data_IF_565948204641
#
_entry.id   IF_565948204641
#
_cell.length_a   1.000
_cell.length_b   1.000
_cell.length_c   1.000
_cell.angle_alpha   90.00
_cell.angle_beta   90.00
_cell.angle_gamma   90.00
#
_symmetry.space_group_name_H-M   'P 1'
#
loop_
_entity.id
_entity.type
_entity.pdbx_description
1 polymer ?
#
# COMPACT_ATOMS: atom_id res chain seq x y z
N UNK A 1 27.16 15.81 -19.81
CA UNK A 1 26.33 16.00 -18.94
C UNK A 1 25.48 17.03 -19.68
N UNK A 2 25.26 18.51 -20.24
CA UNK A 2 24.73 18.57 -20.76
C UNK A 2 23.48 18.06 -21.37
N UNK A 3 24.10 16.95 -22.81
CA UNK A 3 23.43 16.54 -23.59
C UNK A 3 22.82 15.51 -22.96
N UNK A 4 22.69 14.99 -21.63
CA UNK A 4 22.14 13.51 -21.20
C UNK A 4 20.69 14.52 -20.91
N UNK A 5 20.72 15.98 -20.51
CA UNK A 5 19.77 16.68 -19.62
C UNK A 5 18.39 16.40 -20.84
N UNK A 6 19.28 16.61 -22.28
CA UNK A 6 18.70 17.15 -23.19
C UNK A 6 17.40 15.87 -23.95
N UNK A 7 18.43 15.03 -23.94
CA UNK A 7 17.61 13.67 -24.09
C UNK A 7 16.89 13.15 -23.31
N UNK A 8 16.49 13.53 -21.19
CA UNK A 8 15.93 13.31 -20.68
C UNK A 8 14.55 13.86 -20.93
N UNK A 9 14.70 15.84 -21.45
CA UNK A 9 13.87 16.91 -21.63
C UNK A 9 13.25 16.17 -23.12
N UNK A 10 13.33 15.48 -23.93
CA UNK A 10 13.23 15.26 -24.84
C UNK A 10 11.78 13.87 -24.98
N UNK A 11 12.30 13.12 -24.12
CA UNK A 11 11.41 12.02 -23.21
C UNK A 11 9.90 12.80 -22.69
N UNK A 12 10.55 14.00 -22.38
CA UNK A 12 8.76 14.73 -21.50
C UNK A 12 7.89 15.23 -22.26
N UNK A 13 8.19 15.20 -23.37
CA UNK A 13 7.45 16.54 -24.58
C UNK A 13 6.50 15.41 -25.69
N UNK A 14 6.11 14.42 -25.27
CA UNK A 14 5.06 13.12 -25.85
C UNK A 14 4.14 12.63 -25.07
N UNK A 15 3.54 14.16 -24.18
CA UNK A 15 2.36 13.69 -23.92
C UNK A 15 0.89 14.53 -24.36
N UNK A 16 0.89 12.78 -25.41
CA UNK A 16 -0.06 12.80 -26.22
C UNK A 16 -1.69 12.72 -25.18
N UNK A 17 -2.75 13.50 -25.59
CA UNK A 17 -3.68 13.55 -24.84
C UNK A 17 -4.98 12.39 -25.10
N UNK A 18 -4.10 10.97 -24.60
CA UNK A 18 -5.10 9.80 -24.27
C UNK A 18 -5.07 9.37 -22.36
N UNK A 19 -5.86 10.61 -22.17
CA UNK A 19 -5.61 10.12 -20.55
C UNK A 19 -6.90 8.98 -20.54
N UNK A 20 -6.46 7.63 -20.00
CA UNK A 20 -7.14 6.74 -19.38
C UNK A 20 -6.99 7.14 -17.67
N UNK A 21 -8.70 7.67 -17.14
CA UNK A 21 -8.38 7.63 -15.71
C UNK A 21 -9.47 6.70 -15.01
N UNK A 22 -9.01 5.91 -14.03
CA UNK A 22 -9.14 4.69 -13.33
C UNK A 22 -9.59 5.83 -11.90
N UNK A 23 -10.83 4.67 -11.07
CA UNK A 23 -11.24 5.28 -9.87
C UNK A 23 -11.84 3.89 -9.12
N UNK A 24 -11.48 3.58 -8.05
CA UNK A 24 -12.11 2.19 -7.29
C UNK A 24 -12.04 2.10 -6.00
N UNK A 25 -12.29 1.22 -5.45
CA UNK A 25 -12.54 0.62 -3.58
C UNK A 25 -11.11 0.00 -3.98
N UNK A 26 -10.56 0.04 -2.52
CA UNK A 26 -10.16 -1.32 -2.31
C UNK A 26 -10.37 -1.70 -1.06
N UNK A 27 -10.76 -3.62 -0.98
CA UNK A 27 -11.30 -4.22 0.12
C UNK A 27 -10.09 -5.48 0.10
N UNK A 28 -9.74 -5.73 1.48
CA UNK A 28 -8.65 -6.64 1.58
C UNK A 28 -8.12 -6.85 2.94
N UNK A 29 -7.02 -7.65 3.30
CA UNK A 29 -7.09 -7.37 4.78
C UNK A 29 -5.45 -6.88 5.06
N UNK A 30 -4.89 -6.26 6.21
CA UNK A 30 -3.94 -6.09 7.02
C UNK A 30 -3.14 -6.98 7.89
N UNK A 31 -2.19 -7.43 7.58
CA UNK A 31 -1.31 -8.43 8.65
C UNK A 31 0.22 -7.41 9.01
N UNK A 32 0.15 -6.87 10.35
CA UNK A 32 1.05 -6.35 10.83
C UNK A 32 2.23 -7.30 11.16
N UNK A 33 3.86 -6.60 11.34
CA UNK A 33 4.82 -7.77 11.14
C UNK A 33 6.04 -6.99 11.48
N UNK A 34 6.18 -7.74 13.15
CA UNK A 34 7.36 -6.79 13.95
C UNK A 34 7.09 -7.66 14.97
N UNK A 35 7.77 -6.61 16.41
CA UNK A 35 8.01 -7.51 17.69
C UNK A 35 7.28 -8.27 18.72
N UNK A 36 6.10 -7.69 18.57
CA UNK A 36 4.26 -8.12 18.88
C UNK A 36 3.97 -9.07 17.89
N UNK A 37 3.30 -10.05 18.02
CA UNK A 37 2.42 -11.11 17.63
C UNK A 37 2.82 -12.40 16.89
N UNK A 38 2.07 -12.98 16.12
CA UNK A 38 1.91 -14.25 15.33
C UNK A 38 3.55 -14.42 14.34
N UNK A 39 4.17 -15.19 14.46
CA UNK A 39 5.37 -15.57 13.45
C UNK A 39 4.78 -16.16 12.19
N UNK A 40 3.44 -16.23 11.87
CA UNK A 40 3.09 -16.64 10.66
C UNK A 40 2.89 -15.32 9.46
N UNK A 41 3.07 -15.25 8.66
CA UNK A 41 3.22 -13.82 8.14
C UNK A 41 2.16 -13.58 6.97
N UNK A 42 1.59 -14.72 6.65
CA UNK A 42 0.80 -14.91 5.63
C UNK A 42 -0.56 -14.97 5.36
N UNK A 43 -1.27 -14.51 6.66
CA UNK A 43 -2.85 -14.56 7.02
C UNK A 43 -2.94 -13.07 7.57
N UNK A 44 -4.21 -12.15 7.04
CA UNK A 44 -4.53 -10.88 7.25
C UNK A 44 -5.14 -10.72 8.66
N UNK A 45 -5.33 -11.02 9.57
CA UNK A 45 -6.16 -10.46 10.69
C UNK A 45 -6.98 -9.44 10.87
N UNK A 46 -7.06 -8.34 10.13
CA UNK A 46 -8.12 -7.42 9.80
C UNK A 46 -8.78 -7.04 8.89
N UNK A 47 -9.83 -6.80 8.55
CA UNK A 47 -10.31 -6.16 7.33
C UNK A 47 -10.09 -4.79 6.93
N UNK A 48 -9.20 -4.25 5.82
CA UNK A 48 -9.04 -2.96 5.76
C UNK A 48 -9.57 -2.81 4.25
N UNK A 49 -9.36 -1.33 3.59
CA UNK A 49 -9.65 -0.83 2.86
C UNK A 49 -9.82 0.70 2.51
N UNK A 50 -9.82 1.10 1.29
CA UNK A 50 -9.86 2.10 0.37
C UNK A 50 -10.13 2.77 -0.34
N UNK A 51 -9.96 4.00 -0.91
CA UNK A 51 -10.05 4.42 -2.27
C UNK A 51 -8.89 4.09 -3.55
N UNK A 52 -8.80 3.96 -4.42
CA UNK A 52 -7.71 4.00 -5.65
C UNK A 52 -8.16 5.04 -6.74
N UNK A 53 -7.18 6.34 -7.47
CA UNK A 53 -7.46 6.73 -8.15
C UNK A 53 -5.84 6.49 -9.32
N UNK A 54 -6.32 6.17 -10.59
CA UNK A 54 -5.09 5.90 -11.26
C UNK A 54 -4.74 6.93 -12.54
N UNK A 55 -3.88 7.08 -13.25
CA UNK A 55 -3.82 7.70 -14.04
C UNK A 55 -2.57 7.50 -15.14
N UNK A 56 -3.46 6.52 -16.06
CA UNK A 56 -3.02 5.57 -17.17
C UNK A 56 -2.16 6.73 -18.46
N UNK A 57 -0.56 6.59 -17.88
CA UNK A 57 0.39 7.42 -19.04
C UNK A 57 0.26 6.68 -20.26
N UNK A 58 0.51 5.36 -20.41
CA UNK A 58 0.67 4.42 -21.28
C UNK A 58 -0.19 2.81 -20.95
N UNK A 59 -0.39 1.97 -21.55
CA UNK A 59 -1.08 1.12 -21.57
C UNK A 59 0.40 -0.20 -20.41
N UNK A 60 1.32 -0.14 -20.62
CA UNK A 60 2.36 -0.21 -19.23
C UNK A 60 2.62 0.66 -17.80
N UNK A 61 2.11 1.74 -18.13
CA UNK A 61 2.69 2.87 -16.75
C UNK A 61 1.65 3.29 -16.49
N UNK A 62 1.15 3.35 -15.19
CA UNK A 62 0.16 4.49 -14.53
C UNK A 62 0.66 5.10 -13.18
N UNK A 63 0.37 6.24 -13.17
CA UNK A 63 0.23 6.88 -11.75
C UNK A 63 -0.65 6.81 -11.25
N UNK A 64 -0.49 6.00 -10.02
CA UNK A 64 -1.54 5.85 -8.92
C UNK A 64 -1.46 6.45 -7.70
N UNK A 65 -2.46 7.22 -7.11
CA UNK A 65 -2.63 7.64 -6.03
C UNK A 65 -4.10 6.92 -5.30
N UNK A 66 -3.57 6.49 -3.66
CA UNK A 66 -5.05 5.84 -3.08
C UNK A 66 -5.04 6.28 -1.75
N UNK A 67 -5.88 5.95 -1.18
CA UNK A 67 -5.83 6.29 0.54
C UNK A 67 -6.47 4.89 1.12
N UNK A 68 -5.62 4.41 2.29
CA UNK A 68 -6.61 3.68 3.11
C UNK A 68 -6.17 3.48 4.39
N UNK A 69 -7.39 2.83 4.98
CA UNK A 69 -7.58 2.63 6.31
C UNK A 69 -6.75 1.28 6.54
N UNK A 70 -6.13 1.31 7.29
CA UNK A 70 -5.67 -0.27 8.14
C UNK A 70 -5.36 -0.33 9.27
N UNK A 71 -6.57 -1.43 9.88
CA UNK A 71 -6.34 -1.38 11.58
C UNK A 71 -5.18 -2.83 10.87
N UNK A 72 -4.34 -2.54 12.03
CA UNK A 72 -3.38 -3.50 12.48
C UNK A 72 -3.28 -3.79 13.82
N UNK A 73 -3.30 -5.49 14.11
CA UNK A 73 -3.01 -5.88 16.10
C UNK A 73 -2.76 -6.81 15.70
N UNK A 74 -1.54 -6.93 16.91
CA UNK A 74 -0.61 -8.01 17.54
C UNK A 74 -1.30 -8.80 18.80
N UNK A 75 -0.87 -10.05 18.88
CA UNK A 75 -1.45 -10.74 19.91
C UNK A 75 -0.20 -11.55 20.24
N UNK A 76 0.87 -11.41 21.63
CA UNK A 76 1.75 -12.92 21.77
C UNK A 76 1.16 -13.85 22.20
N UNK A 77 0.25 -14.20 22.54
CA UNK A 77 -0.49 -15.34 23.27
C UNK A 77 -0.85 -16.20 21.61
N UNK A 78 -0.36 -15.54 20.56
CA UNK A 78 -0.79 -15.81 19.26
C UNK A 78 0.40 -16.65 18.55
N UNK A 79 1.53 -16.08 19.02
CA UNK A 79 2.61 -16.35 18.57
C UNK A 79 3.25 -17.77 19.05
N UNK A 80 4.12 -18.17 18.12
CA UNK A 80 4.50 -19.83 17.99
C UNK A 80 5.75 -19.84 19.22
N UNK A 81 6.29 -18.80 19.63
CA UNK A 81 7.29 -18.50 20.21
C UNK A 81 7.14 -18.50 22.09
N UNK A 82 7.33 -19.23 22.84
CA UNK A 82 7.12 -19.59 24.15
C UNK A 82 7.47 -18.35 25.17
N UNK A 83 8.55 -17.23 24.49
CA UNK A 83 8.95 -16.31 24.95
C UNK A 83 8.19 -15.14 25.04
N UNK A 84 7.03 -15.12 23.95
CA UNK A 84 6.37 -13.77 23.17
C UNK A 84 5.59 -14.40 24.14
N UNK A 85 4.40 -15.37 24.01
CA UNK A 85 3.41 -16.00 24.95
C UNK A 85 3.58 -15.59 26.36
N UNK A 86 4.29 -15.78 27.30
CA UNK A 86 4.98 -15.61 28.47
C UNK A 86 4.58 -13.92 28.76
N UNK A 87 5.04 -12.81 27.39
CA UNK A 87 4.68 -11.86 27.69
C UNK A 87 3.72 -10.96 27.29
N UNK A 88 2.91 -11.78 27.08
CA UNK A 88 1.05 -11.66 27.00
C UNK A 88 1.04 -10.14 26.35
N UNK A 89 1.63 -9.66 25.54
CA UNK A 89 1.35 -8.27 24.81
C UNK A 89 -0.02 -8.36 24.08
N UNK A 90 -0.27 -7.09 23.54
CA UNK A 90 -1.37 -7.14 22.97
C UNK A 90 -1.67 -5.50 22.12
N UNK A 91 -2.05 -5.17 21.24
CA UNK A 91 -2.29 -3.78 20.91
C UNK A 91 -2.97 -3.83 19.72
N UNK A 92 -3.84 -2.67 19.65
CA UNK A 92 -4.42 -2.65 18.21
C UNK A 92 -4.61 -1.06 18.19
N UNK A 93 -3.94 -0.76 16.64
CA UNK A 93 -4.03 0.42 16.00
C UNK A 93 -4.68 0.71 14.77
N UNK A 94 -5.14 1.95 14.42
CA UNK A 94 -5.72 1.72 13.04
C UNK A 94 -4.60 2.99 11.94
N UNK A 95 -4.38 2.41 11.13
CA UNK A 95 -3.26 3.24 10.25
C UNK A 95 -4.06 3.64 8.87
N UNK A 96 -3.67 5.73 8.95
CA UNK A 96 -4.73 5.73 8.07
C UNK A 96 -3.44 6.73 6.88
N UNK A 97 -3.10 5.72 5.56
CA UNK A 97 -1.94 6.25 4.75
C UNK A 97 -2.58 6.59 3.48
N UNK A 98 -2.01 7.74 2.58
CA UNK A 98 -2.10 8.65 1.76
C UNK A 98 -0.84 7.89 0.79
N UNK A 99 -0.72 7.19 -0.46
CA UNK A 99 0.52 7.06 -0.85
C UNK A 99 0.38 7.13 -2.50
N UNK A 100 1.00 7.37 -3.39
CA UNK A 100 0.95 8.04 -4.68
C UNK A 100 2.53 7.00 -5.41
N UNK A 101 2.34 6.83 -6.56
CA UNK A 101 3.53 6.29 -6.95
C UNK A 101 2.82 5.82 -8.53
N UNK A 102 3.79 4.78 -8.89
CA UNK A 102 3.91 4.29 -10.24
C UNK A 102 3.25 2.51 -10.01
N UNK A 103 2.53 2.38 -11.30
CA UNK A 103 1.91 0.82 -11.35
C UNK A 103 2.61 0.77 -13.17
N UNK A 104 3.34 -0.32 -12.35
CA UNK A 104 3.91 -1.15 -14.16
C UNK A 104 3.40 -2.29 -14.61
N UNK A 105 2.65 -2.70 -15.46
CA UNK A 105 1.82 -3.81 -15.82
C UNK A 105 3.08 -4.13 -16.88
N UNK A 106 2.83 -5.65 -17.06
CA UNK A 106 4.06 -6.54 -17.81
C UNK A 106 3.48 -6.81 -18.97
N UNK A 107 2.68 -6.83 -19.44
CA UNK A 107 1.81 -6.79 -20.56
C UNK A 107 1.01 -6.02 -20.51
N UNK A 108 0.81 -5.31 -21.69
CA UNK A 108 -0.10 -3.86 -22.53
C UNK A 108 -1.32 -4.40 -21.99
N UNK A 109 -1.86 -3.56 -21.28
CA UNK A 109 -3.40 -3.55 -20.44
C UNK A 109 -4.04 -2.42 -20.84
N UNK A 110 -5.23 -2.52 -21.32
CA UNK A 110 -6.19 -1.64 -22.29
C UNK A 110 -7.82 -2.11 -21.66
N UNK A 111 -8.08 -1.58 -21.05
CA UNK A 111 -9.72 -1.61 -20.60
C UNK A 111 -10.46 -1.96 -21.86
N UNK A 112 -10.32 -1.35 -22.78
CA UNK A 112 -11.12 -0.95 -23.71
C UNK A 112 -10.73 -1.63 -25.19
N UNK A 113 -9.82 -2.13 -25.34
CA UNK A 113 -8.83 -2.84 -26.14
C UNK A 113 -9.31 -4.39 -26.07
N UNK A 114 -9.52 -4.98 -26.97
CA UNK A 114 -10.07 -6.94 -26.98
C UNK A 114 -8.75 -7.83 -27.07
N UNK A 115 -7.25 -7.43 -26.76
CA UNK A 115 -6.29 -8.07 -26.35
C UNK A 115 -6.42 -8.50 -25.33
N UNK A 116 -5.34 -8.74 -24.33
CA UNK A 116 -4.89 -8.80 -23.49
C UNK A 116 -6.05 -8.67 -22.10
N UNK A 117 -6.40 -9.45 -21.88
CA UNK A 117 -7.43 -9.14 -20.78
C UNK A 117 -7.10 -9.37 -19.51
N UNK A 118 -6.06 -9.61 -19.23
CA UNK A 118 -4.86 -9.89 -17.82
C UNK A 118 -3.73 -9.28 -17.85
N UNK A 119 -3.07 -8.68 -16.45
CA UNK A 119 -1.82 -8.46 -16.67
C UNK A 119 -1.18 -8.72 -15.61
N UNK A 120 -0.16 -9.27 -15.22
CA UNK A 120 0.32 -8.73 -13.54
C UNK A 120 1.01 -7.65 -13.88
N UNK A 121 1.33 -6.63 -12.40
CA UNK A 121 1.92 -5.78 -12.38
C UNK A 121 2.73 -5.45 -11.03
N UNK A 122 3.53 -4.39 -11.06
CA UNK A 122 4.23 -4.51 -9.69
C UNK A 122 4.03 -2.61 -9.78
N UNK A 123 4.24 -2.35 -8.15
CA UNK A 123 3.72 -1.13 -7.81
C UNK A 123 4.83 -0.58 -6.96
N UNK A 124 5.02 0.79 -7.22
CA UNK A 124 5.80 1.32 -6.12
C UNK A 124 5.62 2.68 -5.70
N UNK A 125 5.46 3.07 -4.25
CA UNK A 125 4.91 4.19 -3.92
C UNK A 125 5.55 5.06 -2.95
N UNK A 126 5.21 6.40 -2.54
CA UNK A 126 6.13 6.62 -1.43
C UNK A 126 4.89 7.13 -0.63
N UNK A 127 4.66 6.74 0.67
CA UNK A 127 3.36 6.80 1.38
C UNK A 127 3.64 8.11 2.61
N UNK A 128 2.98 8.56 3.39
CA UNK A 128 2.35 9.16 4.52
C UNK A 128 1.36 8.29 5.20
N UNK A 129 1.50 7.73 6.27
CA UNK A 129 0.71 7.30 7.57
C UNK A 129 0.49 7.88 8.59
N UNK A 130 -0.51 8.18 8.93
CA UNK A 130 -1.08 8.18 10.59
C UNK A 130 -1.22 7.07 11.19
N UNK A 131 -0.93 7.27 13.01
CA UNK A 131 -0.90 6.31 14.14
C UNK A 131 -1.20 6.28 15.11
N UNK A 132 -1.51 5.97 16.20
CA UNK A 132 -1.50 6.20 17.83
C UNK A 132 -0.05 5.68 18.25
N UNK A 133 0.64 6.46 18.89
CA UNK A 133 2.00 6.28 19.59
C UNK A 133 1.67 6.76 21.18
N UNK A 134 2.22 5.88 21.89
CA UNK A 134 2.30 6.34 23.44
C UNK A 134 3.11 7.21 23.75
N UNK A 135 2.60 8.31 24.37
CA UNK A 135 3.54 9.59 24.71
C UNK A 135 3.63 9.71 26.04
N UNK A 136 2.59 9.54 27.11
CA UNK A 136 3.52 9.05 28.60
C UNK A 136 2.45 8.77 29.16
N UNK A 137 2.74 8.02 30.39
CA UNK A 137 1.66 7.36 31.88
C UNK A 137 1.48 8.98 32.19
N UNK A 138 0.47 8.72 32.68
CA UNK A 138 -0.42 9.69 33.21
C UNK A 138 -0.99 9.03 34.65
N UNK A 139 -0.50 8.51 35.66
CA UNK A 139 -1.44 8.05 36.91
C UNK A 139 -1.87 6.40 36.24
N UNK A 140 -0.58 5.47 35.81
CA UNK A 140 -0.68 3.97 35.50
C UNK A 140 -1.62 3.58 34.02
N UNK A 141 -1.98 4.88 33.65
CA UNK A 141 -2.82 5.35 32.27
C UNK A 141 -1.74 5.54 31.11
N UNK A 142 -1.79 4.77 29.72
CA UNK A 142 -0.78 5.09 28.27
C UNK A 142 -1.90 6.13 27.91
N UNK A 143 -1.38 7.44 27.83
CA UNK A 143 -1.69 8.35 27.02
C UNK A 143 -1.24 8.02 25.57
N UNK A 144 -2.10 8.31 24.53
CA UNK A 144 -1.88 7.94 22.65
C UNK A 144 -1.88 9.15 22.60
N UNK A 145 -1.03 9.72 21.41
CA UNK A 145 -0.90 10.75 20.90
C UNK A 145 -0.96 10.68 19.60
N UNK A 146 -1.80 11.14 18.51
CA UNK A 146 -1.53 11.16 16.78
C UNK A 146 0.05 11.51 16.30
N UNK A 147 0.90 10.44 15.77
CA UNK A 147 2.02 10.75 15.06
C UNK A 147 1.76 10.49 13.22
N UNK A 148 3.04 11.37 12.44
CA UNK A 148 2.63 11.25 11.25
C UNK A 148 4.26 10.26 10.66
N UNK A 149 4.49 9.32 9.72
CA UNK A 149 5.39 8.65 9.39
C UNK A 149 5.16 8.51 8.06
N UNK A 150 6.62 8.43 6.96
CA UNK A 150 6.45 7.89 6.24
C UNK A 150 6.62 6.42 5.49
N UNK A 151 5.74 5.74 4.64
CA UNK A 151 5.97 4.51 4.15
C UNK A 151 6.32 4.08 2.67
N UNK A 152 7.14 3.22 2.64
CA UNK A 152 7.59 2.90 1.17
C UNK A 152 6.53 1.58 0.35
N UNK A 153 5.30 1.90 0.19
CA UNK A 153 4.48 0.76 -0.07
C UNK A 153 5.13 -0.19 -1.71
N UNK A 154 5.38 -1.34 -1.46
CA UNK A 154 6.04 -1.60 -2.52
C UNK A 154 4.81 -3.52 -3.23
N UNK A 155 4.85 -3.22 -4.16
CA UNK A 155 3.59 -4.31 -4.39
C UNK A 155 3.72 -5.29 -5.40
N UNK A 156 2.84 -6.47 -6.10
CA UNK A 156 2.77 -7.46 -6.81
C UNK A 156 1.06 -7.02 -7.04
N UNK A 157 0.41 -7.44 -8.02
CA UNK A 157 -0.72 -7.86 -8.42
C UNK A 157 -0.65 -8.58 -9.40
N UNK A 158 -2.35 -9.05 -10.02
CA UNK A 158 -2.63 -8.92 -11.28
C UNK A 158 -4.34 -7.91 -11.62
N UNK A 159 -4.15 -7.58 -12.38
CA UNK A 159 -5.24 -6.91 -12.81
C UNK A 159 -5.76 -7.84 -14.27
N UNK A 160 -7.44 -7.60 -14.32
CA UNK A 160 -8.18 -7.91 -15.20
C UNK A 160 -9.46 -7.14 -15.74
N UNK A 161 -9.42 -7.04 -16.72
CA UNK A 161 -11.17 -6.42 -17.37
C UNK A 161 -12.09 -7.27 -17.04
N UNK A 162 -12.98 -6.42 -16.47
CA UNK A 162 -14.68 -7.34 -16.17
C UNK A 162 -15.48 -6.71 -17.41
N UNK A 163 -15.31 -5.89 -17.54
CA UNK A 163 -16.29 -5.22 -18.78
C UNK A 163 -15.15 -3.50 -19.40
N UNK A 164 -16.11 -3.27 -20.19
CA UNK A 164 -15.69 -2.06 -21.14
C UNK A 164 -14.95 -0.68 -20.26
N UNK A 165 -15.39 -0.44 -18.83
CA UNK A 165 -15.17 0.45 -18.32
C UNK A 165 -14.74 0.02 -16.75
N UNK A 166 -14.78 -1.31 -16.49
CA UNK A 166 -15.10 -2.35 -15.24
C UNK A 166 -13.55 -2.93 -15.06
N UNK A 167 -12.86 -2.92 -14.43
CA UNK A 167 -11.53 -3.36 -13.89
C UNK A 167 -11.46 -4.78 -12.70
N UNK A 168 -10.82 -5.58 -12.27
CA UNK A 168 -10.46 -5.73 -11.16
C UNK A 168 -8.67 -5.51 -11.10
N UNK A 169 -8.84 -5.84 -10.18
CA UNK A 169 -6.87 -6.41 -9.43
C UNK A 169 -7.01 -7.01 -8.25
N UNK A 170 -6.48 -7.87 -8.01
CA UNK A 170 -5.58 -8.12 -6.91
C UNK A 170 -4.48 -8.30 -6.72
N UNK A 171 -4.24 -7.55 -5.16
CA UNK A 171 -2.77 -6.95 -4.92
C UNK A 171 -2.79 -7.63 -3.65
N UNK A 172 -0.89 -7.84 -3.80
CA UNK A 172 -0.14 -8.26 -2.30
C UNK A 172 0.93 -7.12 -2.08
N UNK A 173 1.18 -6.25 -1.14
CA UNK A 173 1.70 -5.20 -1.26
C UNK A 173 2.43 -4.90 0.30
N UNK A 174 4.15 -4.99 0.27
CA UNK A 174 4.46 -4.55 1.42
C UNK A 174 4.70 -3.05 1.32
N UNK A 175 4.70 -2.84 2.98
CA UNK A 175 5.12 -1.44 3.46
C UNK A 175 5.82 -0.98 4.47
N UNK A 176 7.28 -1.01 4.28
CA UNK A 176 8.21 -0.57 4.63
C UNK A 176 8.21 0.76 5.21
N UNK A 177 8.29 0.54 6.60
CA UNK A 177 8.04 1.99 7.17
C UNK A 177 9.63 2.12 8.11
N UNK A 178 10.12 3.10 8.31
CA UNK A 178 10.95 3.73 8.88
C UNK A 178 11.23 3.91 10.29
N UNK A 179 9.89 3.27 11.39
CA UNK A 179 9.55 3.56 12.72
C UNK A 179 9.31 2.21 13.04
N UNK A 180 9.62 2.51 14.79
CA UNK A 180 9.49 1.11 15.21
C UNK A 180 8.77 0.58 16.73
N UNK A 181 7.38 2.02 16.32
CA UNK A 181 6.56 2.47 17.29
C UNK A 181 5.32 2.16 16.91
N UNK A 182 5.29 0.92 15.60
CA UNK A 182 3.64 1.02 15.07
C UNK A 182 3.17 0.33 16.49
N UNK A 183 3.33 -1.02 17.29
CA UNK A 183 3.02 -1.93 18.18
C UNK A 183 2.81 -0.94 19.67
N UNK A 184 3.60 0.22 19.75
CA UNK A 184 3.17 1.14 21.03
C UNK A 184 4.92 0.57 21.25
N UNK A 185 5.74 0.30 21.03
CA UNK A 185 7.21 0.24 21.52
C UNK A 185 7.66 1.03 21.21
N UNK A 186 8.31 1.95 22.60
CA UNK A 186 9.14 2.61 22.81
C UNK A 186 10.43 2.58 23.84
N UNK A 187 11.45 3.33 23.90
CA UNK A 187 12.60 3.18 24.60
C UNK A 187 12.44 4.57 25.73
N UNK A 188 11.41 5.23 25.19
CA UNK A 188 10.90 5.93 26.15
C UNK A 188 10.25 5.70 27.33
N UNK A 189 9.88 4.54 27.37
CA UNK A 189 8.67 4.13 28.68
C UNK A 189 9.66 2.55 28.54
N UNK A 190 10.36 2.63 30.21
CA UNK A 190 10.84 0.97 29.95
C UNK A 190 9.52 -0.08 30.48
N UNK A 191 8.76 0.55 30.41
CA UNK A 191 7.64 -1.05 30.68
C UNK A 191 7.12 -0.98 29.57
N UNK A 192 7.29 -0.27 28.26
CA UNK A 192 6.97 -0.73 26.97
C UNK A 192 7.99 -0.62 25.52
N UNK A 193 9.29 -1.19 26.43
CA UNK A 193 10.53 -1.44 25.96
C UNK A 193 10.63 -2.78 25.51
N UNK A 194 10.05 -3.20 24.50
CA UNK A 194 9.59 -5.04 23.92
C UNK A 194 10.97 -5.58 23.60
N UNK A 195 11.80 -4.75 23.24
CA UNK A 195 13.87 -5.10 22.65
C UNK A 195 13.42 -5.41 21.23
N UNK A 196 13.56 -5.13 20.36
CA UNK A 196 13.86 -5.22 19.31
C UNK A 196 14.06 -3.76 18.76
N UNK A 197 14.79 -3.70 17.42
CA UNK A 197 15.66 -2.39 17.33
C UNK A 197 15.64 -2.52 15.29
N UNK A 198 14.75 -3.08 15.10
CA UNK A 198 13.68 -3.44 13.72
C UNK A 198 12.98 -2.68 13.04
N UNK A 199 13.22 -1.96 12.12
CA UNK A 199 11.96 -0.92 11.45
C UNK A 199 10.32 -2.13 11.35
N UNK A 200 9.42 -1.27 11.90
CA UNK A 200 7.80 -2.11 11.70
C UNK A 200 7.82 -2.27 10.20
N UNK A 201 6.82 -2.89 9.80
CA UNK A 201 6.34 -3.15 8.43
C UNK A 201 5.17 -3.94 8.55
N UNK A 202 4.12 -3.43 7.53
CA UNK A 202 2.62 -4.30 7.28
C UNK A 202 2.77 -4.39 5.74
N UNK A 203 1.85 -5.48 5.51
CA UNK A 203 1.36 -5.86 4.75
C UNK A 203 -0.31 -6.12 4.24
N UNK A 204 -0.52 -5.62 3.03
CA UNK A 204 -1.92 -5.76 2.74
C UNK A 204 -1.90 -6.66 1.46
N UNK A 205 -3.15 -7.01 1.84
CA UNK A 205 -3.61 -8.70 0.22
C UNK A 205 -4.73 -7.90 0.17
N UNK A 206 -5.74 -8.10 -0.50
CA UNK A 206 -6.83 -7.85 -1.69
C UNK A 206 -7.43 -7.73 -2.87
N UNK A 207 -8.61 -7.05 -3.07
CA UNK A 207 -8.75 -6.97 -4.34
C UNK A 207 -9.19 -5.51 -4.80
N UNK A 208 -9.52 -5.15 -5.67
CA UNK A 208 -10.08 -3.80 -6.12
C UNK A 208 -10.68 -4.15 -7.18
N UNK A 209 -12.17 -3.54 -7.36
CA UNK A 209 -13.04 -2.74 -8.82
C UNK A 209 -12.68 -1.35 -9.14
N UNK A 210 -11.87 -1.21 -10.12
CA UNK A 210 -12.23 0.33 -10.33
C UNK A 210 -12.86 0.10 -11.92
N UNK A 211 -13.87 1.61 -11.65
CA UNK A 211 -14.16 1.87 -13.26
C UNK A 211 -13.44 2.84 -13.76
N UNK A 212 -13.26 2.81 -15.45
CA UNK A 212 -12.21 3.51 -15.97
C UNK A 212 -13.06 3.95 -17.15
N UNK A 213 -12.52 5.43 -17.04
CA UNK A 213 -13.20 7.36 -18.03
C UNK A 213 -12.06 6.89 -18.37
N UNK A 214 -12.79 8.23 -19.75
CA UNK A 214 -11.53 9.21 -20.45
C UNK A 214 -11.82 8.69 -21.95
N UNK A 215 -11.03 9.39 -22.91
CA UNK A 215 -11.07 8.86 -24.25
C UNK A 215 -9.50 8.34 -24.47
N UNK A 216 -10.11 7.25 -25.28
CA UNK A 216 -8.38 6.66 -25.86
C UNK A 216 -7.83 7.33 -26.79
N UNK A 217 -6.75 7.45 -27.18
CA UNK A 217 -6.13 8.38 -28.10
C UNK A 217 -6.65 8.49 -29.28
N UNK A 218 -6.52 9.51 -30.00
CA UNK A 218 -7.75 9.35 -31.44
C UNK A 218 -7.11 9.68 -32.77
N UNK A 219 -6.17 8.22 -32.58
CA UNK A 219 -5.32 7.76 -33.27
C UNK A 219 -5.25 5.92 -33.56
N UNK A 220 -6.16 5.30 -32.96
CA UNK A 220 -6.54 4.44 -33.17
C UNK A 220 -7.99 4.15 -33.87
N UNK A 221 -7.98 5.01 -35.43
CA UNK A 221 -8.76 4.32 -36.13
C UNK A 221 -8.26 4.38 -37.55
N UNK A 222 -7.27 3.03 -37.44
CA UNK A 222 -6.88 2.89 -39.36
C UNK A 222 -7.38 1.36 -39.25
N UNK A 223 -8.68 1.78 -40.50
CA UNK A 223 -9.63 0.09 -41.02
C UNK A 223 -8.42 -1.01 -41.20
#
# INVERSE_FOLDING_TARGET
MKRFILILFTFITTVAYAQIHEVGIFLGGSNYIGDIGRTNYVFPNKVAGGLVYKYNLNPRIAIRGNYTALPINGDDNDSDNLFREQRNFSFNNTLHEIAAGLEFNFFEYNVRSLGHTFTPYILAQVGAFNYKTPESVVGGNVQFTSDFSLSIPLGIGIKGRISDHLAFAFESAIRLTFKDDLDYTTDKITSLNFGGNGNDFYTFTGFSIVYTFGRPACYADTE
#
